data_IF_810735800693
#
_entry.id   IF_810735800693
#
_cell.length_a   1.000
_cell.length_b   1.000
_cell.length_c   1.000
_cell.angle_alpha   90.00
_cell.angle_beta   90.00
_cell.angle_gamma   90.00
#
_symmetry.space_group_name_H-M   'P 1'
#
loop_
_entity.id
_entity.type
_entity.pdbx_description
1 polymer ?
#
# COMPACT_ATOMS: atom_id res chain seq x y z
N UNK A 1 15.83 22.28 11.37
CA UNK A 1 15.50 21.61 11.69
C UNK A 1 15.66 20.46 13.21
N UNK A 2 15.04 20.22 14.09
CA UNK A 2 15.56 18.82 14.72
C UNK A 2 15.19 17.86 14.38
N UNK A 3 15.89 16.96 13.27
CA UNK A 3 15.88 15.66 13.27
C UNK A 3 15.70 14.65 14.17
N UNK A 4 14.29 14.11 13.90
CA UNK A 4 14.05 13.31 15.34
C UNK A 4 15.10 11.83 14.18
N UNK A 5 16.43 11.18 14.84
CA UNK A 5 16.35 9.79 14.64
C UNK A 5 15.91 8.73 14.83
N UNK A 6 15.10 8.28 13.98
CA UNK A 6 14.00 7.16 14.30
C UNK A 6 14.56 5.57 13.73
N UNK A 7 15.67 5.71 13.16
CA UNK A 7 16.21 4.61 13.19
C UNK A 7 16.50 3.39 14.05
N UNK A 8 17.03 2.03 13.82
CA UNK A 8 17.39 1.49 14.85
C UNK A 8 18.81 1.81 15.58
N UNK A 9 18.90 1.62 16.62
CA UNK A 9 20.21 1.94 17.14
C UNK A 9 21.13 0.68 17.31
N UNK A 10 21.45 0.44 15.80
CA UNK A 10 21.88 -1.01 15.74
C UNK A 10 23.68 -0.61 15.36
N UNK A 11 24.01 0.43 15.09
CA UNK A 11 25.45 0.51 14.96
C UNK A 11 26.06 0.75 13.22
N UNK A 12 24.74 0.47 12.29
CA UNK A 12 25.03 0.52 10.91
C UNK A 12 24.01 1.31 10.28
N UNK A 13 24.61 1.34 8.74
CA UNK A 13 23.80 2.84 8.47
C UNK A 13 22.35 2.43 8.00
N UNK A 14 21.51 3.32 8.14
CA UNK A 14 20.00 2.70 7.95
C UNK A 14 19.65 2.18 6.88
N UNK A 15 18.90 1.09 7.01
CA UNK A 15 17.63 1.13 5.83
C UNK A 15 16.63 1.96 5.51
N UNK A 16 16.78 2.56 4.00
CA UNK A 16 16.12 3.27 3.67
C UNK A 16 15.64 2.43 2.42
N UNK A 17 13.78 3.30 1.97
CA UNK A 17 13.10 3.17 1.05
C UNK A 17 13.93 3.97 -0.43
N UNK A 18 15.23 3.05 -0.56
CA UNK A 18 16.29 3.79 -1.95
C UNK A 18 16.07 2.79 -2.84
N UNK A 19 15.29 2.80 -3.76
CA UNK A 19 15.17 2.28 -4.70
C UNK A 19 14.27 0.53 -4.54
N UNK A 20 14.57 -0.51 -5.24
CA UNK A 20 15.36 -0.68 -6.10
C UNK A 20 15.70 -0.05 -7.23
N UNK A 21 13.98 0.40 -7.91
CA UNK A 21 13.86 -0.06 -8.96
C UNK A 21 15.13 1.69 -9.79
N UNK A 22 14.06 2.58 -8.84
CA UNK A 22 14.82 3.71 -9.08
C UNK A 22 15.62 4.11 -8.35
N UNK A 23 16.66 4.37 -7.52
CA UNK A 23 17.86 4.46 -6.31
C UNK A 23 18.04 5.72 -6.27
N UNK A 24 16.88 6.73 -6.38
CA UNK A 24 17.74 8.17 -6.04
C UNK A 24 17.42 8.25 -4.61
N UNK A 25 18.41 9.56 -4.45
CA UNK A 25 18.39 10.05 -2.72
C UNK A 25 17.56 10.98 -2.58
N UNK A 26 15.69 10.54 -2.58
CA UNK A 26 14.69 12.10 -2.42
C UNK A 26 14.68 12.48 -1.27
N UNK A 27 15.59 11.87 -0.37
CA UNK A 27 15.74 12.81 1.19
C UNK A 27 17.39 13.68 0.79
N UNK A 28 18.33 13.44 0.50
CA UNK A 28 19.16 14.49 0.03
C UNK A 28 18.54 15.24 -0.99
N UNK A 29 17.86 15.09 -1.80
CA UNK A 29 17.22 16.03 -2.71
C UNK A 29 16.35 17.47 -2.65
N UNK A 30 15.88 16.48 -0.81
CA UNK A 30 14.65 17.54 -0.23
C UNK A 30 15.49 18.13 0.69
N UNK A 31 16.74 17.46 0.92
CA UNK A 31 17.45 18.42 2.57
C UNK A 31 18.44 19.08 1.86
N UNK A 32 18.75 19.20 0.63
CA UNK A 32 19.73 20.11 0.27
C UNK A 32 19.74 21.50 0.25
N UNK A 33 20.54 22.47 0.67
CA UNK A 33 20.24 23.72 0.86
C UNK A 33 19.93 24.30 -0.16
N UNK A 34 20.41 23.60 -1.60
CA UNK A 34 20.09 24.83 -2.64
C UNK A 34 18.68 24.60 -3.45
N UNK A 35 17.43 23.65 -2.36
CA UNK A 35 16.49 23.80 -2.98
C UNK A 35 15.84 22.63 -4.09
N UNK A 36 15.31 22.85 -4.58
CA UNK A 36 14.50 21.43 -5.87
C UNK A 36 15.04 21.95 -7.69
N UNK A 37 15.32 23.09 -7.35
CA UNK A 37 15.52 23.91 -8.51
C UNK A 37 15.11 25.51 -8.35
N UNK A 38 14.59 26.36 -9.84
CA UNK A 38 14.26 27.36 -9.87
C UNK A 38 13.65 27.66 -11.04
N UNK A 39 12.22 28.23 -11.23
CA UNK A 39 11.45 28.25 -12.85
C UNK A 39 11.73 29.78 -13.15
N UNK A 40 11.96 29.85 -14.24
CA UNK A 40 12.09 31.26 -14.98
C UNK A 40 11.03 32.76 -14.51
N UNK A 41 11.82 33.63 -13.76
CA UNK A 41 10.82 34.32 -13.61
C UNK A 41 9.25 34.78 -14.03
N UNK A 42 9.49 34.90 -15.21
CA UNK A 42 8.45 35.12 -16.28
C UNK A 42 7.07 33.80 -16.21
N UNK A 43 7.41 33.06 -15.44
CA UNK A 43 6.61 32.07 -15.29
C UNK A 43 5.71 32.06 -13.82
N UNK A 44 6.50 32.69 -13.17
CA UNK A 44 6.27 32.69 -11.78
C UNK A 44 5.00 33.16 -11.40
N UNK A 45 3.75 32.65 -10.83
CA UNK A 45 2.43 32.40 -10.66
C UNK A 45 1.67 31.95 -11.62
N UNK A 46 2.19 31.52 -12.57
CA UNK A 46 1.19 30.50 -13.46
C UNK A 46 0.39 29.44 -12.50
N UNK A 47 -0.58 29.47 -13.00
CA UNK A 47 -1.35 28.03 -12.55
C UNK A 47 -1.00 26.65 -13.05
N UNK A 48 -0.84 25.76 -11.69
CA UNK A 48 -0.91 24.38 -12.33
C UNK A 48 -1.85 23.63 -11.81
N UNK A 49 -2.99 23.27 -12.31
CA UNK A 49 -3.65 22.05 -11.80
C UNK A 49 -3.54 20.59 -11.18
N UNK A 50 -3.97 20.38 -10.14
CA UNK A 50 -3.71 19.37 -9.46
C UNK A 50 -5.00 18.65 -9.03
N UNK A 51 -5.02 17.23 -9.41
CA UNK A 51 -6.63 16.15 -9.20
C UNK A 51 -6.33 15.71 -7.65
N UNK A 52 -6.42 15.71 -6.84
CA UNK A 52 -6.73 15.20 -5.28
C UNK A 52 -5.66 15.54 -4.33
N UNK A 53 -6.17 16.22 -3.51
CA UNK A 53 -5.70 16.36 -2.40
C UNK A 53 -5.46 15.60 -1.58
N UNK A 54 -4.87 14.37 -1.78
CA UNK A 54 -4.00 13.33 -1.45
C UNK A 54 -2.42 13.65 -1.04
N UNK A 55 -2.06 12.75 -0.20
CA UNK A 55 0.24 13.51 0.30
C UNK A 55 0.73 13.41 -1.74
N UNK A 56 0.29 12.67 -2.19
CA UNK A 56 1.62 13.23 -3.30
C UNK A 56 0.98 14.52 -4.05
N UNK A 57 -0.65 14.34 -3.97
CA UNK A 57 -0.89 15.96 -4.94
C UNK A 57 -0.25 16.94 -3.81
N UNK A 58 -0.33 17.07 -2.41
CA UNK A 58 -0.23 18.48 -1.29
C UNK A 58 1.32 18.36 -1.34
N UNK A 59 2.25 17.38 -1.64
CA UNK A 59 3.42 17.48 -1.74
C UNK A 59 3.69 18.36 -3.38
N UNK A 60 3.45 18.05 -4.25
CA UNK A 60 3.70 18.21 -5.52
C UNK A 60 3.41 19.79 -5.19
N UNK A 61 2.17 19.98 -4.87
CA UNK A 61 1.60 21.55 -4.85
C UNK A 61 2.82 22.69 -4.02
N UNK A 62 2.50 21.82 -2.59
CA UNK A 62 4.14 22.57 -2.00
C UNK A 62 4.94 22.95 -2.21
N UNK A 63 5.65 21.69 -3.18
CA UNK A 63 6.98 21.77 -3.78
C UNK A 63 6.89 23.16 -5.22
N UNK A 64 5.53 23.20 -5.47
CA UNK A 64 5.37 23.66 -6.84
C UNK A 64 5.23 25.21 -6.35
N UNK A 65 4.82 25.50 -5.62
CA UNK A 65 4.59 26.64 -4.58
C UNK A 65 5.77 27.05 -4.06
N UNK A 66 6.47 26.76 -3.85
CA UNK A 66 8.24 27.02 -3.25
C UNK A 66 8.87 27.46 -4.32
N UNK A 67 8.78 27.21 -5.86
CA UNK A 67 9.23 27.29 -6.69
C UNK A 67 8.79 28.45 -7.67
N UNK A 68 7.44 28.78 -7.30
CA UNK A 68 7.26 30.15 -7.76
C UNK A 68 5.91 30.67 -8.22
N UNK A 69 5.19 28.72 -8.86
CA UNK A 69 3.98 29.01 -9.14
C UNK A 69 2.77 28.49 -7.96
N UNK A 70 1.48 28.76 -8.94
CA UNK A 70 0.43 28.83 -8.59
C UNK A 70 -0.50 27.65 -8.49
N UNK A 71 -0.11 26.33 -7.42
CA UNK A 71 -0.65 25.23 -7.62
C UNK A 71 -2.02 25.13 -7.36
N UNK A 72 -3.22 24.98 -7.88
CA UNK A 72 -4.63 24.80 -7.80
C UNK A 72 -5.22 23.49 -7.47
N UNK A 73 -5.62 23.01 -6.49
CA UNK A 73 -5.53 21.80 -6.01
C UNK A 73 -7.24 21.53 -5.60
N UNK A 74 -7.50 20.69 -6.70
CA UNK A 74 -9.26 20.46 -6.55
C UNK A 74 -9.04 18.86 -6.55
N UNK A 75 -10.43 18.69 -5.04
CA UNK A 75 -10.56 17.55 -4.23
C UNK A 75 -12.31 17.28 -4.59
N UNK A 76 -12.15 16.16 -4.47
CA UNK A 76 -13.67 15.46 -5.07
C UNK A 76 -14.22 15.12 -3.91
N UNK A 77 -14.00 14.63 -3.05
CA UNK A 77 -13.66 14.43 -1.73
C UNK A 77 -13.57 14.57 -0.19
N UNK A 78 -12.57 14.12 0.58
CA UNK A 78 -12.19 14.48 2.00
C UNK A 78 -10.14 15.22 1.16
N UNK A 79 -9.93 15.87 2.07
CA UNK A 79 -8.39 16.59 2.16
C UNK A 79 -7.95 14.89 2.90
N UNK A 80 -6.42 14.89 2.26
CA UNK A 80 -5.42 14.03 3.08
C UNK A 80 -5.67 12.81 2.24
N UNK A 81 -7.28 12.00 1.28
CA UNK A 81 -7.19 11.23 0.31
C UNK A 81 -7.14 9.98 1.99
N UNK A 82 -6.01 8.48 1.54
CA UNK A 82 -5.97 7.92 2.26
C UNK A 82 -5.40 7.76 3.71
N UNK A 83 -4.81 9.02 3.85
CA UNK A 83 -4.52 9.45 5.44
C UNK A 83 -5.69 10.01 5.91
N UNK A 84 -6.08 9.46 6.80
CA UNK A 84 -7.57 9.50 7.43
C UNK A 84 -7.55 8.96 9.02
N UNK A 85 -7.41 9.82 9.59
CA UNK A 85 -7.47 10.09 11.08
C UNK A 85 -8.95 10.74 11.51
N UNK A 86 -9.93 10.00 11.97
CA UNK A 86 -10.90 10.27 12.46
C UNK A 86 -11.41 10.53 13.82
N UNK A 87 -11.68 11.51 14.39
CA UNK A 87 -11.70 11.20 16.15
C UNK A 87 -12.85 10.26 16.25
N UNK A 88 -13.20 10.23 17.68
CA UNK A 88 -14.09 9.58 18.43
C UNK A 88 -15.20 10.60 19.19
N UNK A 89 -16.48 10.43 19.02
CA UNK A 89 -17.59 11.78 19.98
C UNK A 89 -17.08 11.62 20.81
N UNK A 90 -17.14 13.04 21.36
CA UNK A 90 -16.79 13.46 22.68
C UNK A 90 -15.53 13.41 23.03
N UNK A 91 -14.35 13.48 22.08
CA UNK A 91 -12.43 13.10 22.37
C UNK A 91 -11.73 14.14 21.60
N UNK A 92 -11.17 14.48 22.53
CA UNK A 92 -10.10 15.44 21.95
C UNK A 92 -8.87 14.19 21.77
N UNK A 93 -7.93 14.24 20.11
CA UNK A 93 -6.86 13.99 20.10
C UNK A 93 -7.15 12.33 20.32
N UNK A 94 -7.92 11.79 20.55
CA UNK A 94 -8.16 10.12 20.49
C UNK A 94 -9.28 9.88 19.05
N UNK A 95 -8.11 9.13 18.08
CA UNK A 95 -8.55 8.97 17.19
C UNK A 95 -8.43 7.33 16.39
N UNK A 96 -8.95 6.94 15.48
CA UNK A 96 -9.58 5.70 14.68
C UNK A 96 -8.32 6.39 13.09
N UNK A 97 -7.34 5.25 12.91
CA UNK A 97 -6.61 5.55 11.52
C UNK A 97 -7.39 4.80 10.38
N UNK A 98 -8.28 4.97 9.67
CA UNK A 98 -8.93 4.38 8.65
C UNK A 98 -8.15 4.28 7.33
N UNK A 99 -6.84 4.32 7.07
CA UNK A 99 -5.99 4.16 6.38
C UNK A 99 -4.13 4.00 6.89
N UNK A 100 -3.41 4.79 5.94
CA UNK A 100 -2.33 4.69 6.47
C UNK A 100 -2.24 4.85 8.08
N UNK A 101 -1.48 4.22 8.63
CA UNK A 101 -1.20 3.99 10.43
C UNK A 101 0.05 4.11 11.04
N UNK A 102 0.32 2.78 10.22
CA UNK A 102 2.26 2.57 10.72
C UNK A 102 2.87 2.73 9.41
N UNK A 103 3.88 3.76 9.95
CA UNK A 103 5.00 4.15 8.48
C UNK A 103 6.46 3.47 8.96
N UNK A 104 7.07 2.94 8.06
CA UNK A 104 8.42 1.97 8.22
C UNK A 104 9.31 3.57 8.63
N UNK A 105 10.22 3.37 9.11
CA UNK A 105 11.41 4.84 9.70
C UNK A 105 12.37 4.43 8.21
N UNK A 106 12.58 3.69 7.44
CA UNK A 106 12.72 3.51 5.91
C UNK A 106 12.64 4.95 5.12
N UNK A 107 11.13 5.43 5.26
CA UNK A 107 10.33 5.90 4.29
C UNK A 107 10.84 7.57 4.68
N UNK A 108 12.03 8.09 4.62
CA UNK A 108 12.83 9.15 4.73
C UNK A 108 12.03 10.36 4.12
N UNK A 109 11.72 9.99 3.01
CA UNK A 109 10.52 11.02 2.28
C UNK A 109 9.52 11.51 2.74
N UNK A 110 8.62 10.61 3.68
CA UNK A 110 7.71 10.93 4.01
C UNK A 110 8.30 11.67 5.15
N UNK A 111 8.94 11.22 6.35
CA UNK A 111 9.35 11.58 7.71
C UNK A 111 10.07 12.65 7.38
N UNK A 112 10.67 13.37 5.95
CA UNK A 112 11.11 14.73 5.90
C UNK A 112 9.94 15.60 6.04
N UNK A 113 8.65 15.89 5.52
CA UNK A 113 7.27 16.40 5.68
C UNK A 113 6.91 16.26 7.48
N UNK A 114 6.97 14.78 8.18
CA UNK A 114 6.78 15.09 9.62
C UNK A 114 7.13 15.70 10.25
N UNK A 115 8.60 15.73 9.85
CA UNK A 115 9.22 16.42 10.53
C UNK A 115 9.15 17.65 10.91
N UNK A 116 9.02 18.39 9.39
CA UNK A 116 8.97 19.91 8.76
C UNK A 116 7.88 20.17 10.15
N UNK A 117 6.61 19.40 9.58
CA UNK A 117 5.45 19.98 10.40
C UNK A 117 5.64 19.97 12.10
N UNK A 118 6.76 19.18 12.25
CA UNK A 118 7.03 18.72 14.12
C UNK A 118 6.02 17.78 14.45
N UNK A 119 5.76 16.83 13.43
CA UNK A 119 4.63 16.37 14.28
C UNK A 119 5.27 15.07 15.22
N UNK A 120 4.83 14.82 16.19
CA UNK A 120 4.98 13.39 16.88
C UNK A 120 5.03 12.11 16.82
N UNK A 121 5.65 11.01 16.67
CA UNK A 121 5.53 9.86 16.01
C UNK A 121 5.88 8.83 17.25
N UNK A 122 5.24 7.57 17.42
CA UNK A 122 5.62 6.77 18.58
C UNK A 122 6.22 5.42 18.10
N UNK A 123 6.73 4.20 18.61
CA UNK A 123 6.52 2.99 18.02
C UNK A 123 5.27 2.39 17.78
N UNK A 124 5.05 1.72 16.56
CA UNK A 124 3.41 1.19 16.66
C UNK A 124 3.66 -0.16 17.53
N UNK A 125 2.28 -0.48 17.71
CA UNK A 125 2.24 -1.63 18.89
C UNK A 125 1.92 -3.11 17.35
N UNK A 126 2.98 -3.33 16.63
CA UNK A 126 3.10 -4.16 15.90
C UNK A 126 3.68 -6.09 17.07
N UNK A 127 2.77 -7.06 16.54
CA UNK A 127 3.14 -8.16 17.13
C UNK A 127 4.79 -8.61 17.10
N UNK A 128 4.60 -9.03 18.85
CA UNK A 128 6.21 -9.45 19.05
C UNK A 128 7.33 -8.50 19.15
N UNK A 129 6.99 -7.21 19.32
CA UNK A 129 7.95 -5.53 19.04
C UNK A 129 7.90 -5.36 20.43
N UNK A 130 8.37 -4.45 21.04
CA UNK A 130 8.48 -3.88 22.55
C UNK A 130 7.65 -3.02 23.05
N UNK A 131 7.09 -2.61 21.48
CA UNK A 131 5.62 -1.68 21.82
C UNK A 131 3.91 -2.42 21.94
N UNK A 132 4.26 -3.85 21.90
CA UNK A 132 3.22 -4.68 22.11
C UNK A 132 4.03 -5.41 23.61
N UNK A 133 3.05 -5.43 24.67
CA UNK A 133 2.82 -6.45 25.35
C UNK A 133 2.97 -8.18 25.29
N UNK A 134 2.01 -8.57 25.00
CA UNK A 134 1.84 -9.53 23.99
C UNK A 134 0.98 -9.84 22.90
N UNK A 135 1.33 -11.01 21.90
CA UNK A 135 0.62 -11.79 21.20
C UNK A 135 -0.17 -12.95 20.96
N UNK A 136 -1.38 -12.75 20.34
CA UNK A 136 -1.96 -13.98 20.32
C UNK A 136 -2.59 -14.59 18.82
N UNK A 137 -2.21 -15.68 18.85
CA UNK A 137 -2.35 -16.27 17.35
C UNK A 137 -3.44 -17.31 17.87
N UNK A 138 -4.61 -17.30 16.76
CA UNK A 138 -5.30 -18.31 16.94
C UNK A 138 -5.49 -19.09 15.81
N UNK A 139 -5.47 -20.33 15.44
CA UNK A 139 -5.37 -21.35 13.90
C UNK A 139 -5.81 -22.42 14.63
N UNK A 140 -7.38 -22.30 13.57
CA UNK A 140 -8.06 -23.54 13.69
C UNK A 140 -8.27 -23.98 14.90
N UNK A 141 -8.93 -23.00 15.65
CA UNK A 141 -9.54 -23.06 16.87
C UNK A 141 -8.32 -23.58 17.95
N UNK A 142 -7.09 -23.62 17.38
CA UNK A 142 -5.91 -23.45 18.63
C UNK A 142 -5.49 -22.36 18.81
N UNK A 143 -5.02 -21.43 20.45
CA UNK A 143 -4.87 -20.36 20.67
C UNK A 143 -3.45 -20.84 21.25
N UNK A 144 -2.44 -19.67 21.06
CA UNK A 144 -1.22 -19.58 21.13
C UNK A 144 -1.02 -18.49 21.67
N UNK A 145 -0.64 -17.98 23.13
CA UNK A 145 -0.06 -16.58 23.96
C UNK A 145 1.41 -16.57 23.42
N UNK A 146 1.73 -15.55 23.38
CA UNK A 146 3.45 -14.77 23.32
C UNK A 146 3.28 -14.02 23.71
N UNK A 147 4.51 -13.27 24.73
CA UNK A 147 5.52 -12.22 25.24
C UNK A 147 6.47 -11.94 24.28
N UNK A 148 7.07 -13.13 24.03
CA UNK A 148 8.19 -13.06 23.20
C UNK A 148 8.43 -14.43 21.91
N UNK A 149 9.11 -13.95 20.98
CA UNK A 149 9.10 -15.23 20.27
C UNK A 149 9.32 -16.65 20.32
N UNK A 150 10.01 -16.57 21.57
CA UNK A 150 10.49 -18.26 22.02
C UNK A 150 9.79 -18.43 23.00
N UNK A 151 8.42 -17.90 22.90
CA UNK A 151 7.07 -18.52 23.39
C UNK A 151 6.06 -19.64 22.42
N UNK A 152 6.54 -19.47 21.27
CA UNK A 152 5.67 -19.64 20.19
C UNK A 152 6.58 -21.47 20.14
N UNK A 153 5.57 -21.85 19.61
CA UNK A 153 5.81 -23.33 18.75
C UNK A 153 7.13 -23.79 18.36
N UNK A 154 8.04 -24.59 17.99
CA UNK A 154 9.23 -24.77 16.78
C UNK A 154 8.16 -24.13 15.71
N UNK A 155 6.86 -24.40 15.47
CA UNK A 155 6.69 -24.78 13.75
C UNK A 155 6.36 -23.45 13.11
N UNK A 156 6.12 -21.80 14.33
CA UNK A 156 6.87 -20.61 13.63
C UNK A 156 7.91 -20.40 13.77
N UNK A 157 9.18 -20.84 14.11
CA UNK A 157 10.10 -20.63 13.94
C UNK A 157 10.66 -21.30 13.31
N UNK A 158 10.28 -22.70 12.71
CA UNK A 158 10.42 -23.72 11.60
C UNK A 158 9.91 -22.65 10.29
N UNK A 159 8.74 -22.07 10.24
CA UNK A 159 8.42 -20.60 9.38
C UNK A 159 9.43 -19.67 8.97
N UNK A 160 9.81 -19.07 9.86
CA UNK A 160 10.59 -17.59 10.34
C UNK A 160 12.04 -18.17 9.56
N UNK A 161 12.53 -19.16 9.87
CA UNK A 161 13.99 -19.53 8.70
C UNK A 161 13.55 -20.31 7.58
N UNK A 162 12.54 -20.66 7.53
CA UNK A 162 12.24 -21.08 6.13
C UNK A 162 12.10 -19.71 4.93
N UNK A 163 11.28 -18.73 5.85
CA UNK A 163 11.11 -17.83 4.87
C UNK A 163 12.62 -17.11 4.80
N UNK A 164 13.40 -16.80 5.74
CA UNK A 164 14.47 -16.21 5.90
C UNK A 164 15.81 -17.27 4.57
N UNK A 165 15.79 -18.07 4.55
CA UNK A 165 16.35 -19.07 3.59
C UNK A 165 15.91 -18.87 2.36
N UNK A 166 14.32 -18.58 2.10
CA UNK A 166 14.03 -18.37 0.79
C UNK A 166 14.24 -17.31 0.01
N UNK A 167 13.75 -15.87 1.23
CA UNK A 167 14.84 -14.70 0.82
C UNK A 167 16.17 -14.54 0.12
N UNK A 168 16.97 -15.45 1.08
CA UNK A 168 18.63 -15.03 0.51
C UNK A 168 18.84 -16.15 -0.23
N UNK A 169 18.54 -17.35 -0.62
CA UNK A 169 18.79 -18.14 -1.74
C UNK A 169 17.70 -17.63 -3.52
N UNK A 170 16.65 -17.15 -3.02
CA UNK A 170 16.14 -16.83 -4.09
C UNK A 170 16.09 -15.41 -4.49
N UNK A 171 16.93 -14.02 -3.91
CA UNK A 171 16.92 -13.26 -4.09
C UNK A 171 18.08 -12.39 -3.38
N UNK A 172 19.02 -13.07 -2.75
CA UNK A 172 20.61 -12.22 -2.32
C UNK A 172 19.84 -11.11 -0.94
N UNK A 173 18.91 -11.24 -0.56
CA UNK A 173 18.40 -10.56 0.19
C UNK A 173 19.32 -9.52 0.93
N UNK A 174 20.40 -10.52 1.99
CA UNK A 174 21.12 -9.76 2.86
C UNK A 174 22.48 -8.86 1.56
N UNK A 175 22.79 -9.26 0.92
CA UNK A 175 23.03 -8.17 -0.23
C UNK A 175 22.80 -6.70 -0.86
N UNK A 176 21.46 -7.23 -0.96
CA UNK A 176 20.41 -6.33 -1.41
C UNK A 176 20.27 -5.30 -0.23
N UNK A 177 20.46 -5.70 0.97
CA UNK A 177 19.90 -4.75 2.11
C UNK A 177 21.47 -4.10 2.49
N UNK A 178 22.45 -4.64 1.75
CA UNK A 178 23.80 -3.86 1.73
C UNK A 178 24.47 -2.96 1.23
N UNK A 179 23.90 -3.42 -0.04
CA UNK A 179 24.09 -2.57 -1.18
C UNK A 179 22.75 -1.10 -0.91
N UNK A 180 21.63 -1.19 -0.38
CA UNK A 180 20.87 -0.11 0.22
C UNK A 180 21.62 0.67 1.17
N UNK A 181 21.83 0.02 2.06
CA UNK A 181 22.77 0.82 3.25
C UNK A 181 23.39 1.79 2.70
N UNK A 182 24.65 1.01 2.14
CA UNK A 182 25.95 1.52 1.45
C UNK A 182 25.39 3.03 0.46
N UNK A 183 24.05 2.76 -0.13
CA UNK A 183 23.66 3.52 -1.44
C UNK A 183 24.58 3.31 -2.75
N UNK A 184 24.90 1.89 -2.65
CA UNK A 184 25.86 1.60 -3.95
C UNK A 184 24.68 1.27 -4.95
N UNK A 185 24.48 2.41 -5.80
CA UNK A 185 23.63 2.17 -7.03
C UNK A 185 24.01 1.62 -7.93
N UNK A 186 25.83 1.14 -8.57
CA UNK A 186 25.84 0.36 -9.58
C UNK A 186 25.56 -1.34 -8.74
N UNK A 187 25.81 -1.77 -7.89
CA UNK A 187 25.86 -2.73 -6.93
C UNK A 187 24.05 -3.10 -6.78
N UNK A 188 23.59 -2.30 -6.37
CA UNK A 188 22.09 -2.52 -6.45
C UNK A 188 21.12 -2.69 -7.06
N UNK A 189 21.82 -1.81 -8.46
CA UNK A 189 21.11 -2.16 -9.80
C UNK A 189 21.68 -3.49 -10.59
N UNK A 190 22.96 -3.59 -10.27
CA UNK A 190 23.39 -5.48 -10.78
C UNK A 190 22.78 -6.67 -10.36
N UNK A 191 22.22 -6.18 -8.86
CA UNK A 191 21.49 -7.39 -8.47
C UNK A 191 20.28 -6.96 -8.27
N UNK A 192 19.28 -6.21 -8.77
CA UNK A 192 18.15 -6.40 -8.62
C UNK A 192 17.42 -6.38 -10.19
N UNK A 193 18.35 -5.81 -11.46
CA UNK A 193 17.51 -5.96 -12.23
C UNK A 193 17.94 -7.30 -12.63
N UNK A 194 18.80 -8.58 -12.00
CA UNK A 194 18.39 -9.95 -12.86
C UNK A 194 17.36 -10.79 -11.81
N UNK A 195 16.80 -9.79 -11.01
CA UNK A 195 15.77 -10.31 -10.30
C UNK A 195 14.30 -9.92 -11.10
N UNK A 196 14.12 -8.97 -11.71
CA UNK A 196 13.32 -8.45 -12.13
C UNK A 196 12.46 -9.67 -13.55
N UNK A 197 13.41 -9.80 -14.45
CA UNK A 197 12.54 -10.69 -15.47
C UNK A 197 12.68 -11.98 -14.95
N UNK A 198 12.79 -12.43 -13.65
CA UNK A 198 13.06 -14.19 -13.30
C UNK A 198 11.54 -13.69 -12.61
N UNK A 199 11.09 -12.74 -11.91
CA UNK A 199 10.26 -12.79 -11.20
C UNK A 199 8.83 -11.95 -11.52
N UNK A 200 9.01 -11.08 -12.25
CA UNK A 200 8.08 -9.85 -12.91
C UNK A 200 6.50 -11.22 -13.22
N UNK A 201 6.94 -11.78 -13.84
CA UNK A 201 5.57 -12.93 -14.32
C UNK A 201 5.10 -13.89 -13.32
N UNK A 202 5.43 -14.22 -11.82
CA UNK A 202 5.41 -14.77 -11.15
C UNK A 202 5.21 -14.57 -9.63
N UNK A 203 4.04 -14.99 -9.16
CA UNK A 203 3.37 -14.99 -7.72
C UNK A 203 4.47 -15.11 -6.43
N UNK A 204 3.99 -14.03 -5.45
CA UNK A 204 4.27 -14.41 -4.41
C UNK A 204 4.20 -16.03 -3.45
N UNK A 205 2.90 -16.68 -4.13
CA UNK A 205 2.42 -17.87 -3.78
C UNK A 205 3.87 -18.56 -4.37
N UNK A 206 3.72 -18.43 -5.60
CA UNK A 206 5.05 -19.51 -6.58
C UNK A 206 6.54 -19.47 -5.82
N UNK A 207 6.93 -18.16 -5.45
CA UNK A 207 7.98 -17.37 -5.01
C UNK A 207 8.33 -18.82 -3.21
N UNK A 208 7.10 -18.47 -2.30
CA UNK A 208 7.33 -19.18 -1.23
C UNK A 208 7.00 -20.90 -1.27
N UNK A 209 6.19 -21.20 -1.98
CA UNK A 209 6.00 -22.68 -2.50
C UNK A 209 7.01 -23.67 -3.49
N UNK A 210 7.72 -22.88 -4.36
CA UNK A 210 8.92 -23.45 -5.23
C UNK A 210 10.40 -23.12 -4.35
N UNK A 211 10.31 -22.45 -3.15
CA UNK A 211 11.38 -22.35 -2.56
C UNK A 211 11.95 -23.82 -1.99
N UNK A 212 13.19 -23.88 -2.50
CA UNK A 212 13.67 -25.31 -1.62
C UNK A 212 13.16 -25.25 -0.18
N UNK A 213 13.34 -23.80 1.01
CA UNK A 213 13.17 -23.84 2.18
C UNK A 213 11.70 -24.36 2.42
N UNK A 214 10.69 -24.08 1.81
CA UNK A 214 9.50 -24.56 1.71
C UNK A 214 9.19 -25.85 1.35
N UNK A 215 9.49 -26.02 0.06
CA UNK A 215 9.20 -26.89 -0.55
C UNK A 215 9.87 -28.30 0.12
N UNK A 216 10.52 -28.67 1.45
CA UNK A 216 11.08 -29.39 2.21
C UNK A 216 9.89 -29.40 3.23
N UNK A 217 8.87 -28.57 3.69
CA UNK A 217 8.26 -28.31 4.84
C UNK A 217 6.69 -29.02 4.36
N UNK A 218 6.23 -29.61 5.73
CA UNK A 218 4.46 -29.59 5.37
C UNK A 218 3.48 -28.40 4.52
N UNK A 219 2.80 -29.01 4.18
CA UNK A 219 1.98 -27.79 3.36
C UNK A 219 0.97 -26.93 4.35
N UNK A 220 1.09 -27.55 6.28
CA UNK A 220 0.60 -26.72 7.37
C UNK A 220 1.38 -25.48 7.41
N UNK A 221 3.16 -25.54 7.17
CA UNK A 221 3.71 -24.59 7.48
C UNK A 221 3.44 -23.76 6.27
N UNK A 222 3.31 -23.65 4.96
CA UNK A 222 2.97 -22.95 4.11
C UNK A 222 1.71 -22.02 4.05
N UNK A 223 0.51 -22.70 4.74
CA UNK A 223 -0.75 -22.02 5.51
C UNK A 223 -0.62 -21.35 6.77
N UNK A 224 0.67 -21.88 7.78
CA UNK A 224 0.44 -20.94 8.68
C UNK A 224 1.69 -19.69 8.28
N UNK A 225 2.38 -19.73 6.73
CA UNK A 225 2.96 -18.45 6.51
C UNK A 225 1.71 -17.43 6.02
N UNK A 226 0.32 -17.93 5.40
CA UNK A 226 -0.51 -16.91 4.71
C UNK A 226 -1.25 -16.46 5.72
N UNK A 227 -2.21 -16.98 6.74
CA UNK A 227 -3.06 -16.21 7.63
C UNK A 227 -2.52 -15.92 8.82
N UNK A 228 -0.85 -16.47 9.22
CA UNK A 228 -0.52 -16.39 10.31
C UNK A 228 0.54 -15.31 10.40
N UNK A 229 1.18 -15.05 8.82
CA UNK A 229 1.96 -14.20 8.97
C UNK A 229 1.76 -12.50 7.83
N UNK A 230 1.11 -12.86 6.67
CA UNK A 230 0.71 -11.91 5.99
C UNK A 230 -0.76 -10.86 6.98
N UNK A 231 -1.20 -11.67 7.32
CA UNK A 231 -2.79 -11.02 8.00
C UNK A 231 -2.57 -10.40 9.58
N UNK A 232 -1.64 -11.11 10.41
CA UNK A 232 -1.40 -10.38 11.98
C UNK A 232 -0.48 -9.35 11.30
N UNK A 233 0.25 -9.12 10.41
CA UNK A 233 0.73 -7.82 10.45
C UNK A 233 -0.58 -7.01 9.67
N UNK A 234 -1.25 -7.02 8.96
CA UNK A 234 -2.46 -6.10 8.50
C UNK A 234 -3.43 -5.81 9.39
N UNK A 235 -3.98 -6.91 10.41
CA UNK A 235 -5.36 -6.31 11.25
C UNK A 235 -4.58 -6.68 12.86
N UNK A 236 -4.18 -5.70 13.44
CA UNK A 236 -4.08 -5.96 14.58
C UNK A 236 -5.91 -5.06 15.27
N UNK A 237 -6.40 -6.40 15.08
CA UNK A 237 -7.71 -6.13 15.65
C UNK A 237 -8.31 -7.81 15.76
N UNK A 238 -8.17 -8.30 16.74
CA UNK A 238 -9.20 -9.38 17.30
C UNK A 238 -10.38 -8.58 17.72
N UNK A 239 -11.50 -8.61 17.36
CA UNK A 239 -12.59 -8.58 17.82
C UNK A 239 -13.35 -9.91 17.79
N UNK A 240 -13.63 -10.10 19.44
CA UNK A 240 -14.51 -11.36 19.61
C UNK A 240 -15.72 -11.28 18.47
N UNK A 241 -16.27 -12.41 18.42
CA UNK A 241 -17.42 -12.77 17.99
C UNK A 241 -18.87 -11.74 19.48
N UNK A 242 -18.76 -10.57 19.25
CA UNK A 242 -20.41 -10.71 19.69
C UNK A 242 -21.63 -11.33 19.60
N UNK A 243 -21.75 -12.23 20.62
CA UNK A 243 -23.08 -12.83 20.09
C UNK A 243 -24.75 -11.56 19.81
N UNK A 244 -25.19 -11.62 18.74
CA UNK A 244 -26.21 -11.32 18.48
C UNK A 244 -27.07 -11.75 19.47
N UNK A 245 -27.47 -10.91 20.38
CA UNK A 245 -28.46 -11.36 22.10
C UNK A 245 -28.78 -9.77 22.25
N UNK A 246 -30.12 -10.04 21.36
CA UNK A 246 -31.42 -8.76 22.16
C UNK A 246 -30.74 -7.07 21.91
N UNK A 247 -31.43 -6.46 20.83
CA UNK A 247 -31.86 -5.71 21.17
C UNK A 247 -33.57 -5.34 21.63
N UNK A 248 -33.89 -4.48 22.25
CA UNK A 248 -35.04 -4.37 22.20
C UNK A 248 -36.19 -3.61 21.15
N UNK A 249 -37.11 -3.85 20.44
CA UNK A 249 -37.78 -3.13 19.52
C UNK A 249 -38.39 -1.91 20.13
N UNK A 250 -37.63 -0.88 20.29
CA UNK A 250 -38.59 0.27 19.96
C UNK A 250 -39.70 0.62 18.86
N UNK A 251 -40.88 1.07 19.56
CA UNK A 251 -41.79 0.74 18.76
C UNK A 251 -42.55 2.22 17.33
N UNK A 252 -42.90 1.63 16.75
CA UNK A 252 -43.52 1.94 15.48
C UNK A 252 -44.03 3.57 16.40
N UNK A 253 -43.75 5.13 15.33
CA UNK A 253 -44.96 5.63 14.64
C UNK A 253 -43.83 6.98 13.80
N UNK A 254 -44.08 7.15 12.66
CA UNK A 254 -44.57 8.23 12.13
C UNK A 254 -45.22 7.92 10.74
N UNK A 255 -46.69 8.00 10.21
CA UNK A 255 -47.15 7.40 8.89
C UNK A 255 -46.69 8.79 7.90
N UNK A 256 -46.70 8.13 6.85
CA UNK A 256 -47.06 9.38 6.00
C UNK A 256 -47.12 8.07 4.54
N UNK A 257 -48.17 8.96 3.15
CA UNK A 257 -48.79 7.85 2.79
C UNK A 257 -48.25 7.33 0.86
N UNK A 258 -48.32 6.85 0.36
CA UNK A 258 -48.06 6.25 -0.87
C UNK A 258 -49.13 6.49 -2.04
N UNK A 259 -48.25 7.13 -3.10
CA UNK A 259 -49.01 7.62 -4.25
C UNK A 259 -49.38 6.53 -5.17
N UNK A 260 -50.42 6.28 -6.29
CA UNK A 260 -50.21 4.90 -6.72
C UNK A 260 -49.96 4.42 -8.22
N UNK A 261 -49.73 3.64 -8.64
CA UNK A 261 -49.54 2.99 -9.88
C UNK A 261 -48.14 2.77 -10.11
N UNK A 262 -47.86 1.55 -11.18
CA UNK A 262 -47.83 0.96 -12.24
C UNK A 262 -48.02 -0.72 -11.84
N UNK A 263 -47.67 -1.12 -13.00
CA UNK A 263 -48.23 -2.34 -13.33
C UNK A 263 -47.49 -3.68 -13.12
N UNK A 264 -47.48 -4.76 -12.52
CA UNK A 264 -47.03 -6.13 -12.82
C UNK A 264 -46.88 -6.66 -14.35
N UNK A 265 -46.12 -6.49 -14.41
CA UNK A 265 -45.10 -7.79 -16.07
C UNK A 265 -44.59 -8.81 -15.87
N UNK A 266 -44.74 -10.00 -16.01
CA UNK A 266 -44.52 -11.36 -15.66
C UNK A 266 -43.24 -11.86 -16.53
N UNK A 267 -42.65 -13.05 -15.95
CA UNK A 267 -41.79 -13.50 -16.37
C UNK A 267 -41.24 -13.95 -17.54
N UNK A 268 -39.94 -14.06 -17.68
CA UNK A 268 -39.33 -14.84 -19.25
C UNK A 268 -37.76 -15.18 -18.76
N UNK A 269 -37.84 -16.44 -19.04
CA UNK A 269 -36.75 -17.21 -19.30
C UNK A 269 -36.08 -17.15 -20.50
N UNK A 270 -34.75 -16.91 -20.43
CA UNK A 270 -33.41 -17.87 -21.62
C UNK A 270 -32.33 -17.42 -21.62
N UNK A 271 -31.01 -17.88 -21.53
CA UNK A 271 -30.33 -19.22 -21.75
C UNK A 271 -30.00 -19.01 -23.55
N UNK A 272 -28.90 -19.06 -23.19
CA UNK A 272 -28.17 -19.17 -24.51
C UNK A 272 -27.80 -18.30 -25.57
N UNK A 273 -26.32 -18.02 -25.33
CA UNK A 273 -25.27 -17.97 -26.97
C UNK A 273 -24.21 -17.63 -26.69
N UNK A 274 -23.42 -18.55 -27.35
CA UNK A 274 -21.86 -18.83 -27.33
C UNK A 274 -21.03 -17.75 -28.33
N UNK A 275 -19.84 -17.78 -28.82
CA UNK A 275 -19.14 -16.44 -29.85
C UNK A 275 -19.41 -17.01 -31.00
N UNK A 276 -19.15 -15.64 -31.61
CA UNK A 276 -18.42 -15.27 -33.38
C UNK A 276 -17.31 -14.54 -33.39
N UNK A 277 -16.23 -16.16 -33.46
CA UNK A 277 -14.81 -15.76 -33.72
C UNK A 277 -15.22 -15.26 -35.52
N UNK A 278 -14.17 -14.56 -35.17
CA UNK A 278 -14.12 -14.06 -36.69
C UNK A 278 -12.63 -13.74 -37.52
N UNK A 279 -11.59 -14.56 -37.90
CA UNK A 279 -10.52 -14.50 -38.97
C UNK A 279 -10.46 -13.50 -39.60
N UNK A 280 -9.16 -12.55 -39.47
CA UNK A 280 -8.38 -12.07 -39.99
C UNK A 280 -7.23 -12.59 -40.86
N UNK A 281 -7.20 -12.49 -42.06
CA UNK A 281 -6.02 -12.88 -42.70
C UNK A 281 -5.33 -11.48 -43.23
N UNK A 282 -3.78 -11.41 -43.61
CA UNK A 282 -3.46 -9.94 -43.61
C UNK A 282 -2.88 -9.79 -44.91
N UNK A 283 -3.07 -8.24 -45.74
CA UNK A 283 -2.46 -7.83 -47.03
C UNK A 283 -1.15 -6.85 -46.84
N UNK A 284 -0.37 -7.07 -47.24
CA UNK A 284 0.63 -6.32 -46.95
C UNK A 284 0.62 -5.08 -47.87
N UNK A 285 1.82 -3.82 -47.51
CA UNK A 285 2.51 -3.22 -47.97
C UNK A 285 2.66 -1.26 -47.24
N UNK A 286 3.83 -1.19 -47.28
CA UNK A 286 4.46 0.15 -47.42
C UNK A 286 4.12 1.39 -46.18
N UNK A 287 5.29 1.36 -45.42
CA UNK A 287 6.50 2.72 -45.19
C UNK A 287 6.19 3.43 -44.46
N UNK A 288 6.86 4.05 -43.52
CA UNK A 288 7.70 4.80 -42.41
C UNK A 288 6.89 4.42 -40.91
N UNK A 289 8.27 4.66 -40.03
CA UNK A 289 7.80 5.01 -38.11
C UNK A 289 8.25 6.48 -38.08
N UNK A 290 7.29 7.39 -37.98
CA UNK A 290 7.13 8.59 -37.18
C UNK A 290 7.61 7.94 -35.58
N UNK A 291 8.10 9.12 -34.76
CA UNK A 291 7.89 8.91 -33.61
C UNK A 291 6.29 8.69 -32.56
N UNK A 292 6.78 7.82 -31.88
CA UNK A 292 5.92 7.38 -30.59
C UNK A 292 5.77 8.69 -29.80
N UNK A 293 3.98 9.00 -30.27
CA UNK A 293 3.44 9.87 -29.22
C UNK A 293 3.35 9.27 -28.24
N UNK A 294 3.11 9.32 -26.50
CA UNK A 294 2.19 8.41 -25.64
C UNK A 294 1.55 9.61 -25.50
N UNK A 295 0.19 8.92 -26.31
CA UNK A 295 -1.47 8.89 -26.35
C UNK A 295 -1.98 8.04 -25.07
N UNK A 296 -2.31 9.03 -23.67
CA UNK A 296 -2.54 8.21 -22.66
C UNK A 296 -4.25 8.61 -23.10
N UNK A 297 -5.26 7.49 -23.54
CA UNK A 297 -6.58 7.04 -23.73
C UNK A 297 -6.94 6.85 -22.43
N UNK A 298 -7.44 7.46 -21.45
CA UNK A 298 -8.52 7.67 -20.40
C UNK A 298 -10.25 7.13 -20.84
N UNK A 299 -10.13 6.02 -20.45
CA UNK A 299 -11.59 5.16 -20.78
C UNK A 299 -12.87 5.70 -19.54
N UNK A 300 -13.22 6.46 -19.64
CA UNK A 300 -14.56 7.15 -19.44
C UNK A 300 -15.27 6.09 -19.70
N UNK A 301 -16.09 5.09 -18.25
CA UNK A 301 -17.64 4.66 -18.57
C UNK A 301 -18.46 5.14 -18.37
N UNK A 302 -18.88 5.91 -19.10
CA UNK A 302 -20.15 6.53 -18.94
C UNK A 302 -21.49 5.35 -19.69
N UNK A 303 -22.54 5.01 -18.31
CA UNK A 303 -23.25 4.22 -18.37
C UNK A 303 -24.68 5.12 -18.80
N UNK A 304 -25.03 4.98 -19.79
CA UNK A 304 -26.12 5.33 -20.55
C UNK A 304 -27.54 4.46 -19.77
N UNK A 305 -28.59 5.27 -19.51
CA UNK A 305 -29.60 4.48 -18.88
C UNK A 305 -30.60 4.89 -20.36
N UNK A 306 -31.01 3.68 -20.81
CA UNK A 306 -32.27 3.63 -21.68
C UNK A 306 -32.99 4.22 -20.85
N UNK A 307 -34.18 5.18 -21.94
CA UNK A 307 -35.10 5.62 -21.36
C UNK A 307 -36.75 4.51 -21.60
N UNK A 308 -37.54 4.43 -20.43
CA UNK A 308 -38.58 4.08 -19.96
C UNK A 308 -39.61 4.78 -19.36
#
# INVERSE_FOLDING_TARGET
>A
MNKKNRHPADGKKPITIFGPDFPFAFDDWLEHPAGLGSIPAERQGEEVAIVGAGIAGLVAAYELMKLGLKPVVYEASKLGGRLRSQAFNGTDGIIAELGGMRFPVSSTAFYHYVDKLGLETKPFPNPLTPASGSTVIDLEGQTYYAEKTTDLPKLFHEVADAWADALESGAQFADIQQAIRDRDVPRLKALWNKLVPLWDDRTFYDFVATSRSFAKLSFQHREVFGPGWLRHRWLGLGLPKLDAGNFPRGDDQLRRPPTPGRRRCGAGTARDLAPCAGALRPLAGGHKPERPAWRCTAYWGQAHRPRC
#
